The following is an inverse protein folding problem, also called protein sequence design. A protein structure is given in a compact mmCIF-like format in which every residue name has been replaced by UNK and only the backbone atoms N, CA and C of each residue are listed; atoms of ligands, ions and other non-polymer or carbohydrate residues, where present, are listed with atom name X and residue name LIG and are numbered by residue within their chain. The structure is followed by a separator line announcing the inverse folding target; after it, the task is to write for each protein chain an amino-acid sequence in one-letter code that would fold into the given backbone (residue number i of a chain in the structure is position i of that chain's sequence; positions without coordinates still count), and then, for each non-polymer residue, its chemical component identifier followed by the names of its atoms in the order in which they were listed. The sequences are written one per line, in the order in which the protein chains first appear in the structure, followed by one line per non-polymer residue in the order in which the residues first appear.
data_IF_912018306380
#
_entry.id   IF_912018306380
#
_cell.length_a   1.000
_cell.length_b   1.000
_cell.length_c   1.000
_cell.angle_alpha   90.00
_cell.angle_beta   90.00
_cell.angle_gamma   90.00
#
_symmetry.space_group_name_H-M   'P 1'
#
loop_
_entity.id
_entity.type
_entity.pdbx_description
1 polymer ?
#
# COMPACT_ATOMS: atom_id res chain seq x y z
N UNK A 1 -2.24 13.68 -16.50
CA UNK A 1 -1.68 12.54 -16.51
C UNK A 1 -0.21 12.33 -16.46
N UNK A 2 0.30 10.74 -16.42
CA UNK A 2 1.65 10.74 -15.83
C UNK A 2 2.02 9.43 -15.06
N UNK A 3 3.43 9.06 -14.97
CA UNK A 3 3.90 8.07 -14.24
C UNK A 3 4.83 8.78 -13.00
N UNK A 4 4.76 8.05 -11.88
CA UNK A 4 5.50 8.29 -10.70
C UNK A 4 6.11 6.57 -10.09
N UNK A 5 7.07 6.92 -9.83
CA UNK A 5 7.92 6.20 -9.01
C UNK A 5 7.93 6.47 -8.17
N UNK A 6 7.96 6.05 -6.41
CA UNK A 6 8.92 5.87 -5.42
C UNK A 6 9.26 4.90 -5.10
N UNK A 7 10.98 4.91 -3.87
CA UNK A 7 10.98 3.63 -2.95
C UNK A 7 12.05 3.90 -2.19
N UNK A 8 12.13 3.13 -1.32
CA UNK A 8 13.33 3.02 -0.15
C UNK A 8 13.38 1.40 -0.04
N UNK A 9 14.80 1.21 0.04
CA UNK A 9 15.45 0.14 0.60
C UNK A 9 15.99 0.18 1.59
N UNK A 10 15.63 -0.64 2.85
CA UNK A 10 15.86 -0.31 4.43
C UNK A 10 16.44 -1.40 4.37
N UNK A 11 17.79 -1.28 4.55
CA UNK A 11 19.18 -3.08 4.86
C UNK A 11 19.75 -2.55 6.36
N UNK A 12 18.90 -1.81 7.18
CA UNK A 12 19.67 -2.06 8.45
C UNK A 12 19.00 -3.22 9.41
N UNK A 13 20.31 -3.75 9.74
CA UNK A 13 19.86 -5.11 10.26
C UNK A 13 19.99 -5.13 11.73
N UNK A 14 19.22 -6.49 12.44
CA UNK A 14 19.20 -6.80 13.89
C UNK A 14 20.50 -6.07 14.62
N UNK A 15 20.20 -4.68 15.39
CA UNK A 15 21.48 -4.05 16.86
C UNK A 15 22.50 -3.95 16.61
N UNK A 16 23.28 -4.26 15.50
CA UNK A 16 24.70 -3.89 15.68
C UNK A 16 24.99 -2.63 15.78
N UNK A 17 24.13 -1.88 15.16
CA UNK A 17 24.73 -0.39 15.16
C UNK A 17 23.82 0.24 16.15
N UNK A 18 22.37 0.03 17.10
CA UNK A 18 21.86 1.36 17.82
C UNK A 18 23.01 1.63 18.79
N UNK A 19 23.49 0.91 19.82
CA UNK A 19 24.00 1.42 20.93
C UNK A 19 25.07 2.83 20.51
N UNK A 20 25.96 2.82 19.40
CA UNK A 20 26.56 4.09 18.74
C UNK A 20 26.13 5.06 18.10
N UNK A 21 24.61 4.69 17.84
CA UNK A 21 24.13 5.76 17.08
C UNK A 21 23.55 7.04 17.93
N UNK A 22 24.21 7.92 17.52
CA UNK A 22 23.42 9.30 17.75
C UNK A 22 22.55 9.79 17.74
N UNK A 23 21.55 8.95 16.60
CA UNK A 23 20.10 9.23 16.19
C UNK A 23 19.49 8.26 17.13
N UNK A 24 18.53 9.04 18.35
CA UNK A 24 17.47 8.80 19.02
C UNK A 24 16.36 7.78 18.22
N UNK A 25 16.12 8.25 17.04
CA UNK A 25 14.83 7.84 16.50
C UNK A 25 15.21 6.45 15.83
N UNK A 26 16.73 6.00 15.10
CA UNK A 26 17.46 5.15 14.96
C UNK A 26 17.60 4.12 16.01
N UNK A 27 18.59 4.78 16.89
CA UNK A 27 17.92 3.66 18.04
C UNK A 27 17.18 3.06 18.55
N UNK A 28 16.27 3.63 18.67
CA UNK A 28 14.41 3.21 19.15
C UNK A 28 13.90 2.17 18.27
N UNK A 29 14.26 2.38 16.75
CA UNK A 29 13.58 1.89 16.02
C UNK A 29 13.66 0.30 16.10
N UNK A 30 12.78 -0.39 15.63
CA UNK A 30 12.38 -1.69 15.78
C UNK A 30 11.64 -2.51 14.48
N UNK A 31 11.46 -1.49 13.51
CA UNK A 31 11.12 -2.27 12.16
C UNK A 31 11.54 -1.36 11.52
N UNK A 32 12.09 -2.19 10.30
CA UNK A 32 13.16 -1.84 9.04
C UNK A 32 11.71 -1.79 8.02
N UNK A 33 11.69 -0.84 6.87
CA UNK A 33 10.67 -0.57 5.84
C UNK A 33 10.94 -0.56 5.00
N UNK A 34 11.08 -1.22 3.93
CA UNK A 34 11.06 -1.55 2.54
C UNK A 34 10.07 -1.32 1.43
N UNK A 35 10.00 -0.33 0.82
CA UNK A 35 8.82 -0.56 -0.38
C UNK A 35 9.85 0.28 -1.64
N UNK A 36 8.75 -0.44 -2.50
CA UNK A 36 8.46 0.49 -3.63
C UNK A 36 7.30 0.64 -4.55
N UNK A 37 6.54 1.75 -4.74
CA UNK A 37 5.42 2.06 -5.88
C UNK A 37 5.64 2.31 -7.29
N UNK A 38 5.10 1.99 -8.29
CA UNK A 38 4.83 2.36 -9.28
C UNK A 38 3.19 2.47 -9.27
N UNK A 39 2.98 4.16 -10.01
CA UNK A 39 1.83 4.81 -10.13
C UNK A 39 1.46 5.43 -11.79
N UNK A 40 0.54 4.93 -12.50
CA UNK A 40 0.21 5.55 -13.66
C UNK A 40 -1.08 6.23 -13.06
N UNK A 41 -1.63 7.34 -13.61
CA UNK A 41 -2.43 8.03 -13.57
C UNK A 41 -2.68 8.83 -15.15
N UNK A 42 -4.36 8.56 -15.50
CA UNK A 42 -4.76 9.08 -16.56
C UNK A 42 -6.08 10.01 -16.37
N UNK A 43 -6.63 10.91 -16.81
CA UNK A 43 -7.63 11.80 -16.33
C UNK A 43 -8.16 11.34 -15.54
N UNK A 44 -8.90 10.33 -15.46
CA UNK A 44 -10.34 9.98 -14.62
C UNK A 44 -9.75 8.66 -13.80
N UNK A 45 -8.82 8.04 -14.16
CA UNK A 45 -8.05 6.86 -13.45
C UNK A 45 -7.30 6.73 -12.78
N UNK A 46 -6.64 5.76 -12.19
CA UNK A 46 -5.35 5.85 -11.53
C UNK A 46 -4.67 4.14 -11.02
N UNK A 47 -3.52 3.36 -11.69
CA UNK A 47 -3.64 2.12 -11.70
C UNK A 47 -2.32 2.54 -10.40
N UNK A 48 -1.88 1.88 -9.15
CA UNK A 48 -0.90 1.57 -8.15
C UNK A 48 -0.31 0.77 -7.86
N UNK A 49 0.59 0.05 -8.05
CA UNK A 49 1.40 -1.00 -7.37
C UNK A 49 2.72 -0.45 -6.42
N UNK A 50 1.98 -1.06 -5.29
CA UNK A 50 2.87 -1.18 -3.59
C UNK A 50 3.48 -2.56 -3.48
N UNK A 51 4.92 -2.49 -3.53
CA UNK A 51 5.53 -3.94 -2.57
C UNK A 51 5.74 -2.88 -1.23
N UNK A 52 5.77 -4.11 -0.54
CA UNK A 52 6.26 -3.19 0.80
C UNK A 52 6.36 -4.91 1.62
N UNK A 53 7.84 -4.15 2.17
CA UNK A 53 8.54 -5.23 3.59
C UNK A 53 8.84 -5.06 4.37
N UNK A 54 7.98 -4.82 5.54
CA UNK A 54 8.50 -4.94 7.10
C UNK A 54 8.98 -6.44 7.86
N UNK A 55 10.15 -5.72 8.08
CA UNK A 55 10.67 -6.50 9.07
C UNK A 55 11.00 -6.55 10.71
N UNK A 56 11.35 -6.47 11.43
CA UNK A 56 11.80 -6.74 12.76
C UNK A 56 13.32 -6.28 12.82
N UNK A 57 13.53 -5.04 13.72
CA UNK A 57 14.87 -5.04 13.80
C UNK A 57 15.44 -5.35 15.29
N UNK A 58 14.61 -5.94 15.78
CA UNK A 58 14.51 -6.79 17.52
C UNK A 58 15.24 -7.98 16.63
N UNK A 59 16.33 -8.07 17.94
CA UNK A 59 16.63 -9.47 18.11
C UNK A 59 15.91 -10.36 18.43
N UNK A 60 15.07 -10.04 19.39
CA UNK A 60 14.31 -10.91 20.29
C UNK A 60 12.52 -11.45 19.66
N UNK A 61 12.81 -10.73 18.18
CA UNK A 61 11.39 -11.04 17.63
C UNK A 61 11.81 -11.31 15.92
N UNK A 62 11.49 -12.07 14.87
CA UNK A 62 11.24 -11.87 13.51
C UNK A 62 9.80 -11.52 12.60
N UNK A 63 9.57 -10.82 13.50
CA UNK A 63 8.27 -10.20 12.86
C UNK A 63 8.17 -9.39 11.96
N UNK A 64 7.26 -10.08 10.52
CA UNK A 64 7.40 -9.93 8.95
C UNK A 64 5.90 -9.42 8.73
N UNK A 65 6.08 -8.34 7.99
CA UNK A 65 4.29 -7.90 7.13
C UNK A 65 4.81 -7.24 6.04
N UNK A 66 4.96 -8.36 4.58
CA UNK A 66 4.68 -8.26 3.20
C UNK A 66 3.35 -7.91 2.47
N UNK A 67 3.12 -6.99 1.60
CA UNK A 67 2.32 -6.47 1.56
C UNK A 67 2.60 -6.45 -0.35
N UNK A 68 2.40 -7.68 -0.82
CA UNK A 68 3.75 -8.12 -1.92
C UNK A 68 2.57 -9.08 -3.03
N UNK A 69 2.29 -8.30 -3.80
CA UNK A 69 2.57 -6.84 -4.00
C UNK A 69 0.56 -6.05 -3.59
N UNK A 70 0.36 -5.42 -3.24
CA UNK A 70 -0.60 -4.51 -3.15
C UNK A 70 -0.89 -3.82 -4.50
N UNK A 71 -2.08 -3.75 -4.71
CA UNK A 71 -2.94 -3.22 -6.93
C UNK A 71 -3.89 -2.37 -6.25
N UNK A 72 -3.63 -1.39 -7.05
CA UNK A 72 -4.85 -0.26 -6.16
C UNK A 72 -5.45 0.16 -7.64
N UNK A 73 -6.73 0.16 -8.10
CA UNK A 73 -7.11 0.94 -9.07
C UNK A 73 -8.64 1.43 -8.94
N UNK A 74 -8.46 2.54 -9.13
CA UNK A 74 -9.28 4.16 -8.92
C UNK A 74 -9.90 4.42 -10.00
N UNK A 75 -11.37 4.73 -10.39
CA UNK A 75 -12.15 5.52 -11.40
C UNK A 75 -12.76 6.78 -10.60
N UNK A 76 -12.02 7.75 -10.96
CA UNK A 76 -12.92 8.50 -10.65
C UNK A 76 -14.53 8.88 -11.06
N UNK A 77 -15.33 9.81 -9.97
CA UNK A 77 -16.85 9.99 -10.73
C UNK A 77 -16.66 10.53 -12.07
N UNK A 78 -17.42 9.50 -13.00
CA UNK A 78 -17.74 9.93 -14.49
C UNK A 78 -19.24 10.00 -14.49
N UNK A 79 -19.90 10.95 -15.07
CA UNK A 79 -21.04 10.54 -16.06
C UNK A 79 -21.32 9.51 -16.80
N UNK A 80 -22.58 8.34 -16.90
CA UNK A 80 -22.73 7.45 -17.51
C UNK A 80 -23.65 7.94 -19.03
N UNK A 81 -23.08 7.97 -20.01
CA UNK A 81 -23.64 8.36 -20.91
C UNK A 81 -24.28 9.72 -20.63
N UNK A 82 -25.51 9.98 -21.40
CA UNK A 82 -26.47 10.94 -21.36
C UNK A 82 -27.02 11.01 -19.86
N UNK A 83 -27.10 10.44 -19.40
CA UNK A 83 -28.34 9.85 -18.20
C UNK A 83 -27.76 10.85 -16.46
N UNK A 84 -28.75 10.39 -15.62
CA UNK A 84 -28.09 11.45 -14.49
C UNK A 84 -27.78 10.77 -13.43
N UNK A 85 -26.69 9.89 -13.56
CA UNK A 85 -26.17 8.99 -13.39
C UNK A 85 -24.21 9.24 -13.51
N UNK A 86 -23.71 9.07 -11.83
CA UNK A 86 -22.56 9.43 -12.28
C UNK A 86 -21.97 7.69 -11.87
N UNK A 87 -20.76 7.69 -12.28
CA UNK A 87 -20.14 6.10 -11.83
C UNK A 87 -18.49 6.50 -10.89
N UNK A 88 -18.56 5.97 -10.05
CA UNK A 88 -17.04 5.29 -9.58
C UNK A 88 -16.72 4.27 -8.94
N UNK A 89 -15.47 4.04 -9.34
CA UNK A 89 -14.96 2.47 -7.97
C UNK A 89 -13.55 3.00 -7.47
N UNK A 90 -13.67 2.05 -6.27
CA UNK A 90 -12.03 1.58 -5.90
C UNK A 90 -12.05 0.02 -5.93
N UNK A 91 -10.78 -0.44 -6.26
CA UNK A 91 -10.17 -1.89 -6.63
C UNK A 91 -8.85 -1.71 -5.82
N UNK A 92 -8.78 -2.65 -4.95
CA UNK A 92 -7.45 -3.27 -4.13
C UNK A 92 -7.47 -5.07 -4.32
N UNK A 93 -6.42 -5.33 -5.13
CA UNK A 93 -6.05 -6.53 -4.06
C UNK A 93 -4.67 -6.52 -3.44
N UNK A 94 -4.62 -7.00 -2.22
CA UNK A 94 -3.28 -7.18 -1.56
C UNK A 94 -3.01 -8.53 -1.68
N UNK A 95 -1.82 -8.78 -1.72
CA UNK A 95 -1.20 -10.36 -1.03
C UNK A 95 -0.72 -10.08 0.04
N UNK A 96 -0.84 -10.97 0.83
CA UNK A 96 -0.05 -10.14 2.46
C UNK A 96 0.85 -11.88 2.70
N UNK A 97 2.24 -11.31 3.05
CA UNK A 97 2.66 -12.35 3.81
C UNK A 97 2.98 -12.04 5.42
N UNK A 98 2.75 -13.05 6.52
CA UNK A 98 3.08 -12.48 7.69
C UNK A 98 3.75 -13.74 8.57
N UNK A 99 4.86 -13.49 9.87
CA UNK A 99 5.11 -14.82 10.41
C UNK A 99 4.03 -14.19 11.70
N UNK A 100 3.12 -15.21 11.52
CA UNK A 100 2.29 -15.70 12.75
C UNK A 100 3.24 -15.75 14.02
N UNK A 101 4.48 -16.42 13.96
CA UNK A 101 4.95 -16.62 15.46
C UNK A 101 6.04 -15.00 15.19
N UNK A 102 6.20 -14.37 16.50
CA UNK A 102 7.45 -13.80 16.67
C UNK A 102 8.49 -14.41 17.10
N UNK A 103 8.68 -15.67 17.78
CA UNK A 103 9.87 -16.35 18.04
C UNK A 103 10.82 -16.64 16.65
N UNK A 104 12.21 -15.91 17.26
CA UNK A 104 13.43 -15.93 15.93
C UNK A 104 13.71 -17.40 15.49
N UNK A 105 13.27 -18.81 16.37
CA UNK A 105 13.42 -20.11 16.07
C UNK A 105 12.03 -20.69 15.48
N UNK A 106 11.14 -20.16 15.22
CA UNK A 106 10.21 -20.93 14.47
C UNK A 106 9.14 -19.99 13.67
N UNK A 107 9.83 -20.20 12.36
CA UNK A 107 9.26 -19.30 11.39
C UNK A 107 7.47 -20.16 11.05
N UNK A 108 6.36 -19.50 11.01
CA UNK A 108 5.49 -19.44 10.90
C UNK A 108 4.84 -18.57 9.91
N UNK A 109 5.40 -18.63 8.37
CA UNK A 109 4.67 -17.72 7.63
C UNK A 109 3.04 -18.23 7.48
N UNK A 110 2.29 -17.30 7.04
CA UNK A 110 1.07 -17.01 6.83
C UNK A 110 0.97 -16.42 5.50
N UNK A 111 0.25 -16.36 4.72
CA UNK A 111 0.14 -15.91 3.30
C UNK A 111 -1.32 -15.90 2.94
N UNK A 112 -2.58 -14.80 2.92
CA UNK A 112 -3.45 -14.28 2.76
C UNK A 112 -3.53 -13.66 1.64
N UNK A 113 -4.89 -13.73 0.90
CA UNK A 113 -4.61 -12.81 -0.77
C UNK A 113 -5.98 -12.21 -0.43
N UNK A 114 -6.86 -10.69 -0.14
CA UNK A 114 -7.79 -10.03 -0.23
C UNK A 114 -7.61 -9.45 -1.50
N UNK A 115 -9.35 -9.81 -2.16
CA UNK A 115 -9.61 -8.15 -3.37
C UNK A 115 -10.80 -7.85 -2.48
N UNK A 116 -10.49 -6.73 -2.47
CA UNK A 116 -11.91 -5.52 -2.50
C UNK A 116 -12.46 -4.56 -3.49
N UNK A 117 -13.81 -4.57 -3.86
CA UNK A 117 -14.08 -4.32 -4.60
C UNK A 117 -15.18 -3.00 -4.47
N UNK A 118 -15.39 -2.27 -4.47
CA UNK A 118 -16.12 -0.88 -4.18
C UNK A 118 -16.50 0.03 -5.23
N UNK A 119 -17.28 -0.60 -5.85
CA UNK A 119 -18.35 0.23 -7.00
C UNK A 119 -19.36 1.51 -6.23
N UNK A 120 -19.85 2.01 -6.87
CA UNK A 120 -20.16 3.38 -6.33
C UNK A 120 -21.22 4.39 -7.78
N UNK A 121 -22.92 3.88 -7.71
CA UNK A 121 -23.20 4.33 -8.38
C UNK A 121 -24.50 5.65 -7.53
N UNK A 122 -24.13 6.91 -8.26
CA UNK A 122 -25.18 8.30 -7.57
C UNK A 122 -25.85 8.85 -8.80
N UNK A 123 -27.09 9.48 -8.23
CA UNK A 123 -27.47 10.64 -9.29
C UNK A 123 -26.55 11.87 -9.14
N UNK A 124 -26.75 12.29 -9.98
CA UNK A 124 -26.34 14.00 -10.03
C UNK A 124 -26.83 14.91 -10.72
N UNK A 125 -27.44 15.97 -10.33
CA UNK A 125 -27.84 17.02 -11.17
C UNK A 125 -27.24 17.48 -12.44
N UNK A 126 -28.03 18.15 -13.67
CA UNK A 126 -27.07 18.27 -14.44
C UNK A 126 -27.63 19.86 -14.11
N UNK A 127 -26.77 20.59 -14.02
CA UNK A 127 -26.86 22.15 -14.11
C UNK A 127 -27.05 22.42 -15.02
N UNK A 128 -28.23 23.05 -15.41
CA UNK A 128 -28.55 23.56 -16.30
C UNK A 128 -27.68 24.75 -16.55
N UNK A 129 -26.72 25.08 -17.42
CA UNK A 129 -26.21 26.46 -17.88
C UNK A 129 -26.88 27.38 -18.27
N UNK A 130 -27.88 28.17 -18.10
CA UNK A 130 -28.84 28.91 -18.78
C UNK A 130 -28.53 29.91 -19.32
N UNK A 131 -28.26 29.73 -20.71
CA UNK A 131 -28.09 30.80 -22.01
C UNK A 131 -26.17 31.35 -21.70
#
# INVERSE_FOLDING_TARGET
MGFKFNGTLDLEGKEFNKTFNDNISLRNRRISNSYATVRKSWDSSSLEILTRFRDSTDIASDQTLGELPQITYKVQRQAIGESQFYFNQDTRFTSFLTDLNSDPSVDNNFSVQRLDFHPQTNPGTKHSTLA
#
